data_IF_138495469561
#
_entry.id   IF_138495469561
#
_cell.length_a   1.000
_cell.length_b   1.000
_cell.length_c   1.000
_cell.angle_alpha   90.00
_cell.angle_beta   90.00
_cell.angle_gamma   90.00
#
_symmetry.space_group_name_H-M   'P 1'
#
loop_
_entity.id
_entity.type
_entity.pdbx_description
1 polymer ?
#
# COMPACT_ATOMS: atom_id res chain seq x y z
N UNK A 1 1.48 24.71 7.02
CA UNK A 1 1.55 23.41 6.08
C UNK A 1 1.55 21.83 7.43
N UNK A 2 2.36 21.92 8.33
CA UNK A 2 2.73 21.06 9.92
C UNK A 2 1.33 20.62 10.24
N UNK A 3 0.36 21.65 11.11
CA UNK A 3 -0.55 21.47 11.70
C UNK A 3 -1.97 20.81 10.77
N UNK A 4 -1.28 20.49 9.73
CA UNK A 4 -2.51 19.64 9.16
C UNK A 4 -2.33 18.23 9.21
N UNK A 5 -1.04 17.67 9.54
CA UNK A 5 -0.58 16.63 9.96
C UNK A 5 -1.40 15.96 10.94
N UNK A 6 -1.54 16.71 12.38
CA UNK A 6 -1.83 16.14 13.38
C UNK A 6 -3.01 15.47 13.33
N UNK A 7 -4.32 16.79 12.07
CA UNK A 7 -5.58 15.61 12.38
C UNK A 7 -5.88 14.89 12.05
N UNK A 8 -4.66 14.33 11.21
CA UNK A 8 -4.76 13.06 10.42
C UNK A 8 -5.08 11.71 11.59
N UNK A 9 -3.92 12.09 12.69
CA UNK A 9 -3.97 11.06 13.77
C UNK A 9 -5.03 10.69 14.57
N UNK A 10 -5.98 11.48 14.87
CA UNK A 10 -7.06 11.44 15.32
C UNK A 10 -8.49 10.66 14.72
N UNK A 11 -7.85 10.53 13.21
CA UNK A 11 -8.60 9.35 12.32
C UNK A 11 -8.49 7.97 12.44
N UNK A 12 -6.87 7.51 12.45
CA UNK A 12 -6.67 6.66 12.98
C UNK A 12 -6.76 5.96 14.44
N UNK A 13 -7.06 7.35 15.31
CA UNK A 13 -7.44 6.99 17.14
C UNK A 13 -8.88 6.14 17.46
N UNK A 14 -9.59 7.07 16.08
CA UNK A 14 -11.12 6.03 16.02
C UNK A 14 -11.37 5.13 15.50
N UNK A 15 -10.39 4.87 14.40
CA UNK A 15 -10.48 3.19 14.32
C UNK A 15 -9.79 2.04 15.01
N UNK A 16 -9.32 2.78 16.03
CA UNK A 16 -8.72 1.87 17.26
C UNK A 16 -10.29 1.48 18.30
N UNK A 17 -11.34 2.26 17.98
CA UNK A 17 -12.26 2.10 19.20
C UNK A 17 -14.02 2.07 18.14
N UNK A 18 -13.35 0.44 17.97
CA UNK A 18 -15.07 -0.22 18.06
C UNK A 18 -16.44 -0.01 17.26
N UNK A 19 -16.30 0.80 16.23
CA UNK A 19 -17.35 0.78 15.05
C UNK A 19 -16.97 0.40 13.63
N UNK A 20 -17.64 0.24 13.00
CA UNK A 20 -17.82 -0.45 11.44
C UNK A 20 -17.52 0.45 10.84
N UNK A 21 -16.42 1.41 10.83
CA UNK A 21 -16.26 2.14 10.44
C UNK A 21 -14.76 1.89 9.61
N UNK A 22 -14.29 0.53 9.16
CA UNK A 22 -12.96 0.22 8.74
C UNK A 22 -13.17 0.07 7.07
N UNK A 23 -14.29 -0.12 6.54
CA UNK A 23 -14.45 0.27 5.16
C UNK A 23 -14.23 2.14 4.52
N UNK A 24 -14.46 2.75 5.29
CA UNK A 24 -14.33 4.13 4.53
C UNK A 24 -12.73 4.82 4.55
N UNK A 25 -12.01 3.71 5.58
CA UNK A 25 -10.67 4.61 5.73
C UNK A 25 -9.94 4.23 4.76
N UNK A 26 -9.77 2.77 4.33
CA UNK A 26 -9.12 2.56 2.85
C UNK A 26 -9.01 2.99 1.49
N UNK A 27 -10.62 3.37 1.18
CA UNK A 27 -11.30 4.37 0.61
C UNK A 27 -10.59 5.78 0.21
N UNK A 28 -10.47 6.57 1.77
CA UNK A 28 -10.18 7.87 2.22
C UNK A 28 -8.41 7.47 1.15
N UNK A 29 -7.47 6.62 1.74
CA UNK A 29 -6.07 6.43 1.53
C UNK A 29 -6.42 6.44 -0.02
N UNK A 30 -6.81 5.66 -0.58
CA UNK A 30 -6.65 5.61 -2.21
C UNK A 30 -7.57 6.98 -3.11
N UNK A 31 -8.40 7.68 -2.47
CA UNK A 31 -9.32 9.32 -2.50
C UNK A 31 -7.79 10.09 -2.62
N UNK A 32 -6.89 10.04 -1.19
CA UNK A 32 -5.88 11.15 -1.07
C UNK A 32 -5.53 10.56 -2.40
N UNK A 33 -4.55 9.58 -2.70
CA UNK A 33 -3.03 9.10 -3.81
C UNK A 33 -3.94 9.98 -4.51
N UNK A 34 -4.74 9.27 -5.85
CA UNK A 34 -5.46 9.98 -6.54
C UNK A 34 -5.32 11.53 -6.88
N UNK A 35 -5.88 12.19 -5.34
CA UNK A 35 -5.86 13.93 -5.83
C UNK A 35 -4.19 14.33 -5.64
N UNK A 36 -3.46 13.38 -4.73
CA UNK A 36 -1.84 13.96 -4.88
C UNK A 36 -1.20 13.72 -6.18
N UNK A 37 -1.64 12.43 -6.75
CA UNK A 37 -1.42 12.30 -8.52
C UNK A 37 -1.50 13.15 -9.55
N UNK A 38 -3.20 13.35 -9.44
CA UNK A 38 -3.70 14.84 -10.80
C UNK A 38 -2.34 16.14 -10.29
N UNK A 39 -2.40 16.42 -8.72
CA UNK A 39 -1.82 17.14 -8.59
C UNK A 39 -0.28 17.11 -9.19
N UNK A 40 0.48 16.00 -8.92
CA UNK A 40 1.81 15.88 -9.21
C UNK A 40 1.94 16.23 -10.38
N UNK A 41 0.98 15.45 -11.24
CA UNK A 41 1.28 15.46 -13.03
C UNK A 41 0.62 16.87 -13.40
N UNK A 42 -0.25 17.72 -13.00
CA UNK A 42 0.35 19.07 -13.17
C UNK A 42 0.95 20.20 -13.00
N UNK A 43 1.52 19.65 -11.77
CA UNK A 43 2.56 20.47 -11.58
C UNK A 43 3.87 19.85 -12.37
N UNK A 44 4.06 19.11 -12.82
CA UNK A 44 5.26 18.63 -14.01
C UNK A 44 4.78 19.47 -15.63
N UNK A 45 3.38 19.99 -15.89
CA UNK A 45 3.35 20.63 -16.92
C UNK A 45 3.53 21.73 -16.45
N UNK A 46 3.90 22.65 -15.69
CA UNK A 46 3.90 23.96 -15.17
C UNK A 46 5.59 23.91 -15.11
N UNK A 47 6.56 24.80 -15.88
CA UNK A 47 7.72 24.58 -15.85
C UNK A 47 8.33 25.05 -14.43
N UNK A 48 7.92 25.34 -13.63
CA UNK A 48 8.77 25.79 -12.16
C UNK A 48 8.73 24.79 -11.17
N UNK A 49 8.39 23.55 -11.14
CA UNK A 49 7.85 22.63 -10.42
C UNK A 49 8.35 21.43 -9.88
N UNK A 50 9.50 20.33 -10.97
CA UNK A 50 9.90 19.42 -10.98
C UNK A 50 10.12 18.77 -9.01
N UNK A 51 10.81 19.65 -8.56
CA UNK A 51 11.51 18.53 -7.32
C UNK A 51 10.03 18.49 -6.20
N UNK A 52 8.73 19.28 -6.42
CA UNK A 52 7.66 19.77 -5.60
C UNK A 52 6.82 18.16 -6.14
N UNK A 53 6.85 18.27 -7.65
CA UNK A 53 6.41 17.14 -8.26
C UNK A 53 6.46 15.76 -7.91
N UNK A 54 7.52 15.44 -7.49
CA UNK A 54 8.72 14.53 -7.33
C UNK A 54 8.10 14.20 -5.76
N UNK A 55 8.02 14.84 -4.89
CA UNK A 55 7.89 15.05 -3.61
C UNK A 55 6.40 14.40 -3.37
N UNK A 56 5.49 15.65 -3.72
CA UNK A 56 4.25 15.08 -4.07
C UNK A 56 3.47 13.34 -4.62
N UNK A 57 4.89 12.98 -5.72
CA UNK A 57 4.32 11.77 -6.23
C UNK A 57 5.32 10.72 -5.11
N UNK A 58 5.79 11.19 -4.57
CA UNK A 58 6.59 9.73 -3.49
C UNK A 58 5.56 9.94 -2.13
N UNK A 59 5.07 10.78 -1.62
CA UNK A 59 3.87 11.26 -0.69
C UNK A 59 2.63 10.47 -1.37
N UNK A 60 1.89 10.06 -2.06
CA UNK A 60 1.21 9.62 -2.93
C UNK A 60 1.51 8.13 -2.74
N UNK A 61 2.61 7.53 -3.27
CA UNK A 61 2.92 6.17 -3.13
C UNK A 61 2.89 5.66 -1.37
N UNK A 62 3.33 6.52 -0.46
CA UNK A 62 2.86 5.96 0.71
C UNK A 62 1.37 5.98 1.13
N UNK A 63 0.61 6.51 0.49
CA UNK A 63 -1.19 6.38 0.63
C UNK A 63 -1.49 5.50 -0.16
N UNK A 64 -0.91 5.23 -1.41
CA UNK A 64 -1.33 3.81 -1.97
C UNK A 64 -0.64 2.37 -1.29
N UNK A 65 0.49 2.37 -0.78
CA UNK A 65 1.02 1.49 0.33
C UNK A 65 0.15 1.61 1.20
N UNK A 66 -0.45 2.22 1.97
CA UNK A 66 -1.38 2.35 3.38
C UNK A 66 -2.58 1.84 2.79
N UNK A 67 -3.28 1.82 1.67
CA UNK A 67 -4.40 1.38 0.92
C UNK A 67 -4.52 0.21 0.98
N UNK A 68 -3.29 -0.64 0.30
CA UNK A 68 -2.66 -1.61 -0.33
C UNK A 68 -2.98 -2.83 1.06
N UNK A 69 -2.31 -1.91 2.25
CA UNK A 69 -2.03 -2.45 3.42
C UNK A 69 -3.49 -2.86 4.28
N UNK A 70 -3.79 -1.75 3.79
CA UNK A 70 -5.59 -1.88 4.82
C UNK A 70 -6.22 -2.48 3.85
N UNK A 71 -6.68 -2.65 2.36
CA UNK A 71 -7.47 -3.88 1.67
C UNK A 71 -6.74 -5.47 2.29
N UNK A 72 -5.69 -5.18 2.43
CA UNK A 72 -5.17 -6.80 2.51
C UNK A 72 -5.60 -7.62 4.02
N UNK A 73 -5.59 -6.52 4.74
CA UNK A 73 -6.20 -6.45 6.64
C UNK A 73 -7.26 -7.10 6.58
N UNK A 74 -8.12 -6.74 5.58
CA UNK A 74 -9.57 -6.55 5.76
C UNK A 74 -10.15 -7.73 4.83
N UNK A 75 -8.91 -8.33 3.62
CA UNK A 75 -9.15 -9.23 3.04
C UNK A 75 -9.25 -10.63 3.77
N UNK A 76 -7.94 -10.39 4.75
CA UNK A 76 -7.70 -11.49 5.78
C UNK A 76 -8.64 -11.84 7.10
N UNK A 77 -9.25 -10.34 7.09
CA UNK A 77 -10.07 -10.68 8.04
C UNK A 77 -11.56 -11.12 7.77
N UNK A 78 -11.82 -10.97 6.21
CA UNK A 78 -13.04 -12.31 5.55
C UNK A 78 -12.46 -13.46 5.60
N UNK A 79 -11.49 -14.04 5.29
CA UNK A 79 -10.93 -15.39 5.18
C UNK A 79 -10.80 -16.10 6.05
N UNK A 80 -10.34 -15.31 7.34
CA UNK A 80 -10.17 -16.74 8.53
C UNK A 80 -11.67 -16.83 9.12
N UNK A 81 -12.00 -18.30 10.04
CA UNK A 81 -13.24 -18.55 10.27
C UNK A 81 -13.46 -17.82 12.13
N UNK A 82 -14.54 -17.69 12.05
CA UNK A 82 -14.59 -16.92 13.77
C UNK A 82 -14.22 -17.57 14.95
N UNK A 83 -14.27 -18.79 14.64
CA UNK A 83 -13.52 -19.69 15.52
C UNK A 83 -12.17 -20.13 15.46
N UNK A 84 -11.38 -19.52 14.91
CA UNK A 84 -9.83 -19.55 14.82
C UNK A 84 -9.23 -18.17 15.31
N UNK A 85 -10.03 -17.20 14.66
CA UNK A 85 -9.91 -15.45 15.24
C UNK A 85 -9.50 -15.26 16.44
N UNK A 86 -10.34 -16.08 18.01
CA UNK A 86 -10.21 -15.71 19.00
C UNK A 86 -9.08 -14.85 20.12
N UNK A 87 -7.91 -15.60 19.80
CA UNK A 87 -6.82 -14.98 20.25
C UNK A 87 -5.55 -14.39 19.64
N UNK A 88 -5.02 -15.25 18.21
CA UNK A 88 -4.09 -14.78 17.78
C UNK A 88 -4.40 -13.83 16.40
N UNK A 89 -5.17 -14.07 15.76
CA UNK A 89 -5.18 -12.82 14.94
C UNK A 89 -5.20 -11.49 15.80
N UNK A 90 -6.03 -11.04 16.62
CA UNK A 90 -6.06 -9.61 16.98
C UNK A 90 -5.17 -9.16 17.59
N UNK A 91 -4.33 -9.66 18.03
CA UNK A 91 -2.67 -9.34 18.64
C UNK A 91 -1.94 -9.13 16.75
N UNK A 92 -2.20 -10.07 15.95
CA UNK A 92 -1.31 -10.25 15.05
C UNK A 92 -1.54 -8.69 14.11
N UNK A 93 -2.88 -8.79 13.76
CA UNK A 93 -3.77 -7.48 12.72
C UNK A 93 -3.27 -6.45 13.25
N UNK A 94 -3.13 -6.00 14.93
CA UNK A 94 -2.68 -4.88 15.64
C UNK A 94 -1.25 -4.66 15.26
N UNK A 95 -0.42 -5.55 15.13
CA UNK A 95 0.70 -5.38 15.30
C UNK A 95 0.98 -4.77 14.22
N UNK A 96 0.30 -5.78 12.97
CA UNK A 96 0.60 -5.65 11.56
C UNK A 96 0.13 -4.44 10.87
N UNK A 97 -0.82 -3.81 11.65
CA UNK A 97 -1.44 -2.19 11.30
C UNK A 97 -0.44 -1.19 11.68
N UNK A 98 0.35 -1.39 12.65
CA UNK A 98 1.08 -0.30 13.90
C UNK A 98 2.03 -0.37 13.42
N UNK A 99 2.58 -1.60 12.86
CA UNK A 99 4.05 -1.97 11.97
C UNK A 99 4.22 -0.90 10.22
N UNK A 100 2.51 -1.35 9.69
CA UNK A 100 2.16 -0.01 8.52
C UNK A 100 2.52 1.30 8.48
N UNK A 101 1.58 1.37 9.63
CA UNK A 101 1.87 2.77 9.74
C UNK A 101 2.79 3.80 10.36
N UNK A 102 4.00 3.09 11.29
CA UNK A 102 5.04 3.45 11.63
C UNK A 102 6.16 3.66 10.53
N UNK A 103 6.09 2.15 9.42
CA UNK A 103 7.12 2.52 7.98
C UNK A 103 6.36 3.47 7.65
N UNK A 104 5.24 3.75 6.94
CA UNK A 104 4.60 4.93 6.60
C UNK A 104 5.10 6.22 6.91
N UNK A 105 4.93 6.50 8.36
CA UNK A 105 5.15 7.44 9.20
C UNK A 105 7.09 7.88 8.80
N UNK A 106 7.47 6.70 9.05
CA UNK A 106 9.65 6.80 8.89
C UNK A 106 9.15 7.30 7.27
N UNK A 107 9.16 6.38 6.50
CA UNK A 107 9.08 6.98 5.11
C UNK A 107 8.66 8.52 5.00
N UNK A 108 7.24 8.89 5.31
CA UNK A 108 7.39 10.60 5.15
C UNK A 108 8.09 11.38 5.55
N UNK A 109 8.85 10.86 7.09
CA UNK A 109 9.73 12.37 7.70
C UNK A 109 11.19 11.72 6.66
N UNK A 110 11.78 10.84 6.13
CA UNK A 110 12.74 10.73 5.23
C UNK A 110 12.86 11.66 4.19
N UNK A 111 11.07 11.52 3.48
CA UNK A 111 11.00 12.25 2.24
C UNK A 111 10.37 13.84 2.72
N UNK A 112 9.87 14.18 3.68
CA UNK A 112 10.27 15.28 4.21
C UNK A 112 11.81 15.98 4.78
N UNK A 113 12.28 14.87 5.45
CA UNK A 113 14.10 15.47 5.41
C UNK A 113 14.83 16.03 4.42
N UNK A 114 14.74 15.06 3.54
CA UNK A 114 15.26 15.42 2.15
C UNK A 114 14.75 16.49 0.93
N UNK A 115 13.28 16.21 0.83
CA UNK A 115 12.65 17.70 0.50
C UNK A 115 13.10 19.00 0.96
N UNK A 116 13.06 18.76 2.42
CA UNK A 116 13.91 20.04 2.88
C UNK A 116 15.29 20.32 2.77
N UNK A 117 15.98 19.50 2.98
CA UNK A 117 17.23 19.77 2.31
C UNK A 117 17.51 20.43 0.98
N UNK A 118 17.01 20.02 -0.33
CA UNK A 118 17.00 20.19 -1.40
C UNK A 118 16.05 21.48 -1.79
N UNK A 119 15.02 22.42 -0.92
CA UNK A 119 14.57 23.18 -1.08
C UNK A 119 15.46 24.55 -0.33
N UNK A 120 16.41 23.91 0.92
CA UNK A 120 17.16 25.12 1.59
C UNK A 120 18.20 25.73 0.69
N UNK A 121 19.06 24.56 0.27
CA UNK A 121 20.37 24.73 -0.81
C UNK A 121 20.49 25.81 -1.46
N UNK A 122 21.16 27.22 -1.34
CA UNK A 122 21.42 27.70 -2.35
C UNK A 122 21.95 26.99 -3.68
N UNK A 123 21.62 27.57 -5.14
CA UNK A 123 22.39 26.21 -6.28
C UNK A 123 23.44 26.62 -5.55
N UNK A 124 24.96 25.52 -5.73
CA UNK A 124 26.11 25.43 -5.29
C UNK A 124 27.12 25.92 -6.51
N UNK A 125 28.02 26.51 -6.61
CA UNK A 125 29.06 27.31 -7.77
C UNK A 125 29.69 26.28 -7.73
N UNK A 126 29.82 25.79 -9.43
CA UNK A 126 30.59 24.55 -9.98
C UNK A 126 31.94 24.48 -9.06
N UNK A 127 31.93 23.41 -8.18
CA UNK A 127 32.64 22.69 -7.71
C UNK A 127 33.91 21.47 -8.58
N UNK A 128 34.89 21.86 -8.43
CA UNK A 128 35.92 20.39 -9.12
C UNK A 128 36.13 19.04 -7.98
N UNK A 129 35.35 18.02 -8.55
CA UNK A 129 35.69 16.23 -7.75
C UNK A 129 34.97 15.58 -7.17
N UNK A 130 34.31 16.58 -6.23
CA UNK A 130 33.79 15.87 -4.81
C UNK A 130 32.39 15.43 -4.63
N UNK A 131 31.40 14.61 -5.33
CA UNK A 131 30.32 14.48 -5.55
C UNK A 131 29.28 13.57 -4.97
N UNK A 132 29.73 12.93 -3.43
CA UNK A 132 29.10 11.73 -3.12
C UNK A 132 28.77 12.11 -1.49
N UNK A 133 28.50 13.14 -0.79
CA UNK A 133 28.30 13.38 0.54
C UNK A 133 26.90 13.64 0.63
N UNK A 134 25.53 14.65 -0.06
CA UNK A 134 24.37 14.64 -0.30
C UNK A 134 23.34 13.85 -0.49
N UNK A 135 23.92 12.95 -1.24
CA UNK A 135 22.53 11.68 -1.76
C UNK A 135 22.16 10.68 -0.08
N UNK A 136 22.51 10.47 0.83
CA UNK A 136 21.95 9.59 1.57
C UNK A 136 20.63 9.63 2.11
N UNK A 137 20.29 10.87 2.24
CA UNK A 137 18.62 10.82 3.16
C UNK A 137 17.92 10.37 2.19
N UNK A 138 17.61 11.20 0.69
CA UNK A 138 17.12 10.54 -0.12
C UNK A 138 16.55 8.79 -0.37
N UNK A 139 17.76 8.51 -0.57
CA UNK A 139 18.12 6.74 -0.45
C UNK A 139 17.59 6.12 0.73
N UNK A 140 17.69 6.32 1.66
CA UNK A 140 17.46 6.22 2.70
C UNK A 140 15.96 5.81 2.88
N UNK A 141 15.05 7.06 2.46
CA UNK A 141 13.65 7.02 2.41
C UNK A 141 13.18 5.60 1.61
N UNK A 142 13.82 5.56 0.26
CA UNK A 142 13.05 4.75 -0.91
C UNK A 142 13.44 3.51 -0.37
N UNK A 143 14.85 3.51 0.39
CA UNK A 143 15.31 1.43 0.84
C UNK A 143 14.09 1.25 1.74
N UNK A 144 13.56 2.05 2.93
CA UNK A 144 12.44 1.85 3.43
C UNK A 144 11.29 1.62 3.01
N UNK A 145 10.67 2.84 2.26
CA UNK A 145 9.46 2.24 1.10
C UNK A 145 9.31 0.95 0.40
N UNK A 146 10.74 0.30 0.14
CA UNK A 146 11.06 -1.12 -0.92
C UNK A 146 10.66 -1.91 0.47
N UNK A 147 11.36 -1.86 1.71
CA UNK A 147 11.17 -2.70 2.80
C UNK A 147 9.92 -2.97 2.98
N UNK A 148 9.28 -1.96 2.99
CA UNK A 148 7.85 -2.19 3.82
C UNK A 148 6.96 -2.60 2.61
N UNK A 149 7.13 -2.87 1.42
CA UNK A 149 6.31 -2.89 0.02
C UNK A 149 6.61 -4.49 0.44
N UNK A 150 8.07 -4.76 0.21
CA UNK A 150 8.37 -6.48 0.34
C UNK A 150 7.38 -7.31 1.73
N UNK A 151 7.19 -6.69 2.73
CA UNK A 151 6.86 -7.03 3.87
C UNK A 151 5.55 -7.11 3.41
N UNK A 152 4.53 -6.28 2.91
CA UNK A 152 3.44 -6.19 2.34
C UNK A 152 3.17 -7.37 1.01
N UNK A 153 4.26 -7.62 0.67
CA UNK A 153 3.89 -8.86 -0.46
C UNK A 153 4.15 -10.20 0.52
N UNK A 154 5.23 -10.27 1.34
CA UNK A 154 5.12 -10.97 1.96
C UNK A 154 4.06 -11.72 2.80
N UNK A 155 3.73 -10.60 3.47
CA UNK A 155 2.36 -11.17 4.42
C UNK A 155 1.05 -11.46 3.10
N UNK A 156 0.70 -10.64 1.79
CA UNK A 156 -0.13 -10.92 0.79
C UNK A 156 0.17 -12.30 0.48
N UNK A 157 1.40 -12.70 0.08
CA UNK A 157 1.72 -14.12 -0.48
C UNK A 157 1.74 -15.20 0.51
N UNK A 158 1.71 -15.31 1.94
CA UNK A 158 1.69 -15.70 2.93
C UNK A 158 -0.02 -16.07 3.34
N UNK A 159 -0.07 -14.93 3.11
CA UNK A 159 -2.15 -15.03 3.37
C UNK A 159 -2.51 -15.70 2.21
N UNK A 160 -1.95 -15.47 1.08
CA UNK A 160 -2.65 -16.38 -0.23
C UNK A 160 -2.50 -17.54 -0.10
N UNK A 161 -1.34 -18.05 0.29
CA UNK A 161 -0.60 -19.64 0.12
C UNK A 161 -1.60 -20.36 1.69
N UNK A 162 -1.78 -19.69 2.78
CA UNK A 162 -2.66 -20.32 3.76
C UNK A 162 -3.91 -20.92 3.76
N UNK A 163 -4.26 -20.04 2.58
CA UNK A 163 -5.92 -20.42 1.89
C UNK A 163 -5.61 -21.45 0.89
N UNK A 164 -4.49 -21.38 0.30
CA UNK A 164 -4.24 -22.74 -0.91
C UNK A 164 -4.26 -23.76 -0.29
N UNK A 165 -3.46 -24.44 1.52
CA UNK A 165 -3.65 -25.57 1.56
C UNK A 165 -5.09 -26.17 1.69
N UNK A 166 -4.62 -27.12 0.60
CA UNK A 166 -6.17 -27.67 0.89
C UNK A 166 -6.26 -28.08 2.18
N UNK A 167 -7.20 -27.75 2.82
CA UNK A 167 -7.04 -29.16 4.34
C UNK A 167 -7.96 -30.19 3.85
N UNK A 168 -6.66 -31.23 3.55
CA UNK A 168 -7.05 -32.65 3.58
C UNK A 168 -7.54 -33.24 4.56
N UNK A 169 -9.10 -33.39 4.85
CA UNK A 169 -9.81 -34.26 5.61
C UNK A 169 -9.86 -34.09 6.70
N UNK A 170 -10.26 -33.21 7.29
CA UNK A 170 -10.71 -32.15 8.53
C UNK A 170 -12.88 -32.43 8.70
N UNK A 171 -13.49 -33.48 7.74
CA UNK A 171 -14.58 -33.20 7.55
C UNK A 171 -14.59 -34.87 8.17
N UNK A 172 -14.71 -34.62 9.50
CA UNK A 172 -15.32 -35.46 10.31
C UNK A 172 -15.69 -35.08 11.81
N UNK A 173 -17.35 -35.31 11.97
CA UNK A 173 -17.85 -34.95 12.89
C UNK A 173 -19.04 -33.96 12.70
N UNK A 174 -20.02 -34.30 12.48
CA UNK A 174 -20.87 -35.40 13.10
C UNK A 174 -21.78 -34.81 14.00
N UNK A 175 -22.81 -34.32 14.05
CA UNK A 175 -23.74 -33.71 14.46
C UNK A 175 -24.94 -33.39 14.84
N UNK A 176 -25.51 -34.28 13.83
CA UNK A 176 -27.09 -34.45 14.57
C UNK A 176 -28.08 -33.39 14.44
N UNK A 177 -28.87 -33.19 13.64
CA UNK A 177 -30.62 -32.94 13.57
C UNK A 177 -31.13 -31.43 13.27
N UNK A 178 -30.70 -30.69 12.84
CA UNK A 178 -32.15 -29.45 12.59
C UNK A 178 -32.16 -28.98 10.91
N UNK A 179 -32.35 -29.79 10.66
CA UNK A 179 -33.50 -29.40 9.32
C UNK A 179 -34.20 -28.45 9.15
N UNK A 180 -33.30 -26.81 8.27
CA UNK A 180 -34.19 -25.70 8.11
C UNK A 180 -33.31 -24.71 8.36
N UNK A 181 -32.40 -24.49 9.34
CA UNK A 181 -31.93 -23.08 9.67
C UNK A 181 -30.39 -23.56 9.01
N UNK A 182 -29.67 -24.48 9.32
CA UNK A 182 -27.90 -24.73 9.25
C UNK A 182 -27.66 -24.21 7.90
N UNK A 183 -28.50 -24.49 6.62
CA UNK A 183 -28.67 -24.21 5.27
C UNK A 183 -27.86 -23.12 5.11
N UNK A 184 -28.66 -22.12 5.19
CA UNK A 184 -28.42 -20.27 4.75
C UNK A 184 -27.14 -19.88 5.24
N UNK A 185 -26.61 -20.26 6.04
CA UNK A 185 -25.76 -20.23 7.26
C UNK A 185 -24.28 -20.73 6.26
N UNK A 186 -24.71 -21.82 6.03
CA UNK A 186 -23.34 -22.56 5.17
C UNK A 186 -23.10 -21.80 4.08
N UNK A 187 -24.16 -21.45 3.55
CA UNK A 187 -24.07 -20.29 1.81
C UNK A 187 -23.42 -19.25 1.98
N UNK A 188 -23.97 -18.50 2.91
CA UNK A 188 -23.27 -17.65 3.44
C UNK A 188 -21.58 -17.19 4.01
N UNK A 189 -21.44 -18.50 4.31
CA UNK A 189 -20.24 -18.15 4.92
C UNK A 189 -19.35 -19.07 3.31
N UNK A 190 -19.68 -19.64 2.83
CA UNK A 190 -18.88 -20.15 1.73
C UNK A 190 -19.03 -18.74 0.27
N UNK A 191 -19.71 -17.80 0.56
CA UNK A 191 -20.08 -17.12 0.07
C UNK A 191 -18.79 -15.68 -0.23
N UNK A 192 -18.60 -15.78 1.50
CA UNK A 192 -17.48 -14.66 2.12
C UNK A 192 -16.19 -15.65 1.66
N UNK A 193 -15.70 -16.52 2.34
CA UNK A 193 -14.61 -16.87 2.42
C UNK A 193 -14.01 -16.63 0.71
N UNK A 194 -14.74 -17.39 -0.68
CA UNK A 194 -14.53 -16.82 -1.69
C UNK A 194 -14.11 -15.12 -2.57
N UNK A 195 -15.04 -14.48 -1.28
CA UNK A 195 -15.08 -12.97 -2.09
C UNK A 195 -13.31 -12.72 -1.66
N UNK A 196 -13.33 -12.99 -0.08
CA UNK A 196 -12.09 -12.78 1.13
C UNK A 196 -10.86 -13.11 -0.08
N UNK A 197 -10.95 -14.31 -0.44
CA UNK A 197 -10.44 -15.00 -1.36
C UNK A 197 -9.75 -14.17 -2.88
N UNK A 198 -10.94 -13.33 -3.54
CA UNK A 198 -10.89 -12.66 -4.40
C UNK A 198 -9.93 -11.10 -3.93
N UNK A 199 -10.22 -10.49 -2.92
CA UNK A 199 -9.96 -9.80 -2.41
C UNK A 199 -8.22 -9.42 -1.84
N UNK A 200 -8.25 -10.91 -1.55
CA UNK A 200 -6.55 -11.25 -1.16
C UNK A 200 -5.29 -10.81 -2.42
N UNK A 201 -6.16 -11.73 -3.73
CA UNK A 201 -5.89 -11.90 -5.11
C UNK A 201 -5.18 -10.05 -5.30
N UNK A 202 -6.66 -9.46 -5.32
CA UNK A 202 -6.60 -8.33 -5.44
C UNK A 202 -5.15 -7.22 -4.71
N UNK A 203 -5.20 -7.76 -3.54
CA UNK A 203 -4.26 -6.62 -3.01
C UNK A 203 -2.96 -7.90 -2.82
N UNK A 204 -2.78 -8.70 -3.32
CA UNK A 204 -1.12 -9.31 -3.81
C UNK A 204 -1.37 -8.75 -5.49
N UNK A 205 -1.88 -8.72 -6.43
CA UNK A 205 -1.97 -8.38 -7.38
C UNK A 205 -1.18 -6.43 -7.38
N UNK A 206 -1.86 -6.01 -6.62
CA UNK A 206 -1.36 -4.17 -6.02
C UNK A 206 -0.32 -4.40 -5.86
N UNK A 207 0.27 -5.16 -4.17
CA UNK A 207 1.09 -5.19 -4.12
C UNK A 207 2.37 -5.20 -4.79
N UNK A 208 2.40 -6.38 -5.96
CA UNK A 208 3.58 -7.24 -6.76
C UNK A 208 3.79 -5.52 -8.19
N UNK A 209 2.87 -4.86 -8.55
CA UNK A 209 2.94 -3.89 -9.00
C UNK A 209 3.17 -2.41 -8.32
N UNK A 210 3.42 -2.62 -7.25
CA UNK A 210 3.96 -1.86 -5.79
C UNK A 210 5.46 -1.70 -6.38
N UNK A 211 5.26 -3.51 -6.21
CA UNK A 211 7.22 -3.98 -6.03
C UNK A 211 7.71 -3.29 -7.19
N UNK A 212 7.35 -3.60 -8.39
CA UNK A 212 7.64 -3.34 -9.54
C UNK A 212 8.17 -1.62 -9.77
N UNK A 213 7.31 -1.02 -9.02
CA UNK A 213 6.91 0.23 -9.19
C UNK A 213 8.74 0.77 -8.58
N UNK A 214 8.83 0.66 -6.88
CA UNK A 214 9.67 0.50 -6.38
C UNK A 214 11.16 0.33 -6.51
N UNK A 215 10.72 -1.12 -6.54
CA UNK A 215 12.55 -1.65 -7.36
C UNK A 215 12.94 -1.41 -8.47
N UNK A 216 12.13 -0.96 -9.43
CA UNK A 216 12.38 0.01 -10.65
C UNK A 216 13.33 1.14 -10.17
N UNK A 217 12.47 1.97 -9.47
CA UNK A 217 13.16 3.29 -8.68
C UNK A 217 14.33 2.99 -8.20
N UNK A 218 14.41 2.00 -7.19
CA UNK A 218 15.72 1.39 -6.56
C UNK A 218 17.12 0.98 -7.39
N UNK A 219 16.45 0.43 -8.60
CA UNK A 219 17.32 0.10 -9.57
C UNK A 219 17.89 1.33 -10.77
N UNK A 220 17.25 2.24 -10.68
CA UNK A 220 17.67 3.21 -11.26
C UNK A 220 18.82 4.02 -9.80
N UNK A 221 18.07 4.76 -8.54
CA UNK A 221 19.08 4.83 -7.57
C UNK A 221 20.68 4.21 -7.36
N UNK A 222 20.67 3.23 -7.70
CA UNK A 222 22.06 2.50 -7.72
C UNK A 222 22.75 1.97 -8.95
N UNK A 223 22.17 2.43 -10.19
CA UNK A 223 22.34 2.04 -11.39
C UNK A 223 23.47 3.06 -11.81
N UNK A 224 24.68 2.98 -11.50
CA UNK A 224 25.72 3.67 -12.59
C UNK A 224 25.62 4.33 -13.64
N UNK A 225 24.37 3.64 -14.55
CA UNK A 225 24.54 4.37 -16.38
C UNK A 225 23.83 5.30 -16.66
N UNK A 226 24.59 6.54 -17.31
CA UNK A 226 23.93 7.52 -17.45
C UNK A 226 22.62 7.30 -18.47
N UNK A 227 22.58 6.20 -19.03
CA UNK A 227 21.08 5.86 -19.75
C UNK A 227 20.14 5.42 -19.09
N UNK A 228 20.10 5.24 -17.76
CA UNK A 228 19.14 4.89 -16.93
C UNK A 228 18.43 5.84 -16.43
N UNK A 229 18.63 7.55 -16.28
CA UNK A 229 18.06 8.83 -16.12
C UNK A 229 16.53 8.35 -16.36
N UNK A 230 15.46 8.79 -15.21
CA UNK A 230 14.25 8.78 -15.02
C UNK A 230 13.58 10.26 -15.98
N UNK A 231 14.53 11.29 -15.84
CA UNK A 231 14.98 12.87 -15.97
C UNK A 231 15.26 12.56 -17.44
N UNK A 232 15.87 11.81 -17.66
CA UNK A 232 16.63 11.66 -19.75
C UNK A 232 16.08 11.58 -20.58
N UNK A 233 15.51 9.76 -19.94
CA UNK A 233 15.55 8.80 -20.65
C UNK A 233 14.08 9.01 -21.49
N UNK A 234 14.03 8.18 -22.50
CA UNK A 234 12.93 7.90 -23.31
C UNK A 234 11.22 8.35 -22.40
N UNK A 235 10.61 9.23 -23.28
CA UNK A 235 9.35 9.62 -22.35
C UNK A 235 8.49 7.95 -22.04
N UNK A 236 8.37 7.52 -22.98
CA UNK A 236 7.72 6.04 -23.29
C UNK A 236 8.03 4.88 -21.50
N UNK A 237 9.23 5.04 -21.61
CA UNK A 237 9.52 4.27 -20.75
C UNK A 237 9.48 4.98 -19.16
N UNK A 238 9.14 6.39 -18.88
CA UNK A 238 8.96 6.82 -17.68
C UNK A 238 7.14 6.58 -17.12
N UNK A 239 6.82 6.68 -18.35
CA UNK A 239 5.53 6.42 -18.39
C UNK A 239 4.90 4.47 -17.57
N UNK A 240 5.32 4.14 -18.75
CA UNK A 240 5.50 2.88 -18.86
C UNK A 240 5.91 2.21 -17.52
N UNK A 241 6.96 2.28 -16.85
CA UNK A 241 7.42 2.06 -15.53
C UNK A 241 7.29 2.80 -14.66
N UNK A 242 6.72 4.02 -14.69
CA UNK A 242 6.48 4.58 -13.46
C UNK A 242 4.50 4.93 -13.42
N UNK A 243 4.42 4.91 -14.17
CA UNK A 243 2.66 5.34 -14.08
C UNK A 243 2.20 4.25 -14.21
N UNK A 244 2.21 3.21 -14.85
CA UNK A 244 1.36 1.80 -15.34
C UNK A 244 1.07 0.86 -13.76
N UNK A 245 1.89 0.87 -13.37
CA UNK A 245 2.20 -0.15 -12.25
C UNK A 245 0.97 0.48 -11.29
N UNK A 246 1.44 1.74 -10.92
CA UNK A 246 0.75 2.18 -10.40
C UNK A 246 -1.03 2.40 -10.42
N UNK A 247 -1.21 3.02 -11.51
CA UNK A 247 -2.56 2.98 -12.05
C UNK A 247 -2.94 1.44 -12.30
N UNK A 248 -2.43 0.20 -12.74
CA UNK A 248 -2.93 -1.04 -12.37
C UNK A 248 -2.99 -1.35 -11.16
N UNK A 249 -2.58 -0.94 -10.27
CA UNK A 249 -2.65 -1.08 -8.78
C UNK A 249 -4.04 -0.48 -8.24
N UNK A 250 -3.83 0.61 -8.86
CA UNK A 250 -5.03 1.69 -8.49
C UNK A 250 -6.49 0.53 -9.07
N UNK A 251 -6.36 0.68 -9.89
CA UNK A 251 -7.41 -0.07 -10.87
C UNK A 251 -7.95 -1.20 -10.19
N UNK A 252 -6.97 -2.22 -9.67
CA UNK A 252 -7.09 -3.57 -9.37
C UNK A 252 -7.72 -3.08 -7.87
N UNK A 253 -7.36 -2.26 -7.31
CA UNK A 253 -8.28 -2.01 -5.61
C UNK A 253 -9.27 -1.21 -6.15
N UNK A 254 -9.83 -0.53 -6.93
CA UNK A 254 -11.11 -0.23 -7.49
C UNK A 254 -11.57 -1.32 -7.57
N UNK A 255 -11.61 -2.03 -8.53
CA UNK A 255 -12.45 -3.51 -9.10
C UNK A 255 -12.46 -4.22 -7.87
N UNK A 256 -11.70 -4.43 -6.88
CA UNK A 256 -11.55 -5.65 -5.85
C UNK A 256 -12.72 -4.92 -5.41
N UNK A 257 -12.74 -3.76 -5.07
CA UNK A 257 -13.44 -3.34 -3.72
C UNK A 257 -15.06 -3.32 -4.39
N UNK A 258 -15.61 -2.50 -5.66
CA UNK A 258 -16.66 -2.62 -5.92
C UNK A 258 -17.32 -3.97 -6.07
N UNK A 259 -16.42 -4.94 -6.64
CA UNK A 259 -16.72 -6.65 -6.68
C UNK A 259 -17.37 -6.99 -4.83
N UNK A 260 -16.28 -6.73 -4.07
CA UNK A 260 -17.02 -6.86 -2.41
C UNK A 260 -17.87 -5.66 -2.24
N UNK A 261 -18.11 -4.85 -2.35
CA UNK A 261 -19.19 -3.96 -2.13
C UNK A 261 -20.49 -4.17 -1.46
N UNK A 262 -21.25 -5.32 -2.62
CA UNK A 262 -22.37 -6.17 -2.74
C UNK A 262 -22.39 -6.85 -1.02
N UNK A 263 -21.36 -6.61 -0.84
CA UNK A 263 -21.65 -7.91 0.74
C UNK A 263 -21.82 -6.97 2.05
N UNK A 264 -21.76 -5.76 2.05
CA UNK A 264 -21.68 -4.89 2.97
C UNK A 264 -23.40 -4.27 3.06
N UNK A 265 -23.93 -4.27 2.27
CA UNK A 265 -25.36 -4.04 1.76
C UNK A 265 -26.43 -5.63 2.81
#
# INVERSE_FOLDING_TARGET
MVASVTSWQGITLSTLFGGDVDGPVGWGYLAVFCGLKIASNALQMTHTGTAAAVLICSIALVFLTLAVAFVLRTALSYACSPSERALRHTAFDRILSVAFHLLAAIAMAFLAAGGWELASRPPPPPPPGDTHRGESHAGAGAMVLMLSTILICAVAVLGYLDLGRPDGGGGGGGGGGGFGFGFRRRERLGRRERLGRRLILAAAVAALCLAVRVGGGLHWFFGSGPEANPVTGRLGLRLALGTLPELVAALVLVVGGVVTWDIAR
#
